data_IF_686067608117
#
_entry.id   IF_686067608117
#
_cell.length_a   1.000
_cell.length_b   1.000
_cell.length_c   1.000
_cell.angle_alpha   90.00
_cell.angle_beta   90.00
_cell.angle_gamma   90.00
#
_symmetry.space_group_name_H-M   'P 1'
#
loop_
_entity.id
_entity.type
_entity.pdbx_description
1 polymer ?
#
# COMPACT_ATOMS: atom_id res chain seq x y z
N UNK A 1 -64.58 -61.90 24.91
CA UNK A 1 -64.04 -61.15 25.77
C UNK A 1 -62.42 -60.23 25.91
N UNK A 2 -62.80 -59.18 25.02
CA UNK A 2 -61.29 -58.33 24.55
C UNK A 2 -61.58 -57.08 25.33
N UNK A 3 -60.54 -57.08 26.23
CA UNK A 3 -60.43 -55.93 27.65
C UNK A 3 -59.55 -55.12 26.50
N UNK A 4 -59.51 -53.49 26.35
CA UNK A 4 -59.02 -52.79 26.16
C UNK A 4 -58.48 -52.08 27.14
N UNK A 5 -56.93 -51.64 27.11
CA UNK A 5 -56.29 -50.89 28.49
C UNK A 5 -55.75 -49.33 27.21
N UNK A 6 -56.60 -48.22 27.78
CA UNK A 6 -56.41 -47.44 27.56
C UNK A 6 -55.17 -46.85 28.20
N UNK A 7 -53.83 -46.21 27.64
CA UNK A 7 -52.97 -45.67 28.31
C UNK A 7 -52.72 -44.60 28.05
N UNK A 8 -53.09 -43.79 29.24
CA UNK A 8 -53.25 -41.97 28.41
C UNK A 8 -51.63 -41.62 29.02
N UNK A 9 -51.00 -40.79 27.75
CA UNK A 9 -49.77 -40.65 27.52
C UNK A 9 -49.56 -38.99 28.29
N UNK A 10 -49.46 -38.51 29.70
CA UNK A 10 -49.16 -37.14 29.97
C UNK A 10 -48.17 -36.43 29.43
N UNK A 11 -48.15 -35.80 27.68
CA UNK A 11 -46.89 -35.19 27.35
C UNK A 11 -46.85 -33.59 28.51
N UNK A 12 -45.64 -33.49 29.49
CA UNK A 12 -44.71 -32.57 29.96
C UNK A 12 -44.52 -31.72 28.67
N UNK A 13 -45.37 -30.53 28.53
CA UNK A 13 -44.70 -29.43 28.04
C UNK A 13 -43.61 -28.86 28.68
N UNK A 14 -42.07 -29.07 28.69
CA UNK A 14 -41.26 -28.41 29.12
C UNK A 14 -41.29 -27.19 27.80
N UNK A 15 -41.68 -25.86 28.19
CA UNK A 15 -41.63 -24.81 27.47
C UNK A 15 -39.70 -23.93 28.13
N UNK A 16 -38.87 -24.74 26.56
CA UNK A 16 -37.70 -23.84 26.61
C UNK A 16 -38.00 -22.42 26.68
N UNK A 17 -37.89 -21.72 27.00
CA UNK A 17 -37.17 -20.42 26.79
C UNK A 17 -36.34 -20.31 26.08
N UNK A 18 -36.12 -20.91 25.21
CA UNK A 18 -34.81 -20.12 23.74
C UNK A 18 -34.74 -18.84 24.13
N UNK A 19 -33.52 -18.15 25.03
CA UNK A 19 -33.07 -16.79 24.61
C UNK A 19 -32.93 -16.57 23.54
N UNK A 20 -33.43 -15.79 23.09
CA UNK A 20 -33.53 -15.13 21.25
C UNK A 20 -32.00 -14.92 21.60
N UNK A 21 -30.71 -15.18 21.15
CA UNK A 21 -29.64 -14.09 21.63
C UNK A 21 -30.00 -13.00 20.49
N UNK A 22 -28.72 -11.58 21.52
CA UNK A 22 -29.76 -10.26 20.76
C UNK A 22 -28.88 -10.76 18.87
N UNK A 23 -30.05 -10.34 18.16
CA UNK A 23 -29.41 -9.90 16.74
C UNK A 23 -28.21 -9.24 16.58
N UNK A 24 -27.12 -9.83 16.40
CA UNK A 24 -26.37 -9.03 16.17
C UNK A 24 -26.77 -7.92 14.79
N UNK A 25 -26.36 -6.69 15.15
CA UNK A 25 -26.59 -5.50 14.67
C UNK A 25 -26.29 -5.89 13.10
N UNK A 26 -27.46 -5.93 12.25
CA UNK A 26 -26.61 -6.45 10.90
C UNK A 26 -25.88 -5.51 10.29
N UNK A 27 -24.97 -5.56 10.03
CA UNK A 27 -23.53 -4.46 10.12
C UNK A 27 -24.17 -4.32 8.02
N UNK A 28 -24.37 -2.80 7.49
CA UNK A 28 -24.70 -2.38 6.62
C UNK A 28 -23.61 -2.71 5.59
N UNK A 29 -23.90 -3.35 4.54
CA UNK A 29 -23.44 -4.69 3.33
C UNK A 29 -21.81 -3.31 2.89
N UNK A 30 -20.83 -3.84 2.92
CA UNK A 30 -19.49 -3.23 2.63
C UNK A 30 -20.14 -3.52 1.16
N UNK A 31 -19.37 -2.07 0.17
CA UNK A 31 -19.86 -1.48 -1.02
C UNK A 31 -18.69 -2.85 -1.57
N UNK A 32 -19.39 -3.65 -2.55
CA UNK A 32 -18.55 -4.52 -3.26
C UNK A 32 -17.74 -4.36 -3.93
N UNK A 33 -17.48 -3.00 -4.14
CA UNK A 33 -15.93 -2.49 -4.65
C UNK A 33 -16.06 -0.72 -4.83
N UNK A 34 -14.35 -0.50 -4.44
CA UNK A 34 -13.99 0.83 -4.42
C UNK A 34 -13.86 1.28 -2.91
N UNK A 35 -13.80 2.52 -2.36
CA UNK A 35 -13.83 3.16 -1.70
C UNK A 35 -14.72 4.41 -1.08
N UNK A 36 -15.16 4.86 0.01
CA UNK A 36 -16.02 6.09 0.04
C UNK A 36 -15.59 6.76 1.56
N UNK A 37 -15.45 8.13 1.25
CA UNK A 37 -15.08 8.86 2.82
C UNK A 37 -16.40 9.72 2.82
N UNK A 38 -16.89 9.82 3.97
CA UNK A 38 -18.20 10.32 4.51
C UNK A 38 -19.34 9.98 3.09
N UNK A 39 -19.42 9.23 2.78
CA UNK A 39 -20.43 8.84 2.01
C UNK A 39 -20.20 9.20 0.33
N UNK A 40 -19.21 10.04 0.16
CA UNK A 40 -18.60 10.30 -0.91
C UNK A 40 -17.79 9.46 -1.32
N UNK A 41 -17.32 8.88 -2.80
CA UNK A 41 -16.58 8.05 -3.64
C UNK A 41 -15.17 8.31 -3.32
N UNK A 42 -14.18 7.47 -3.26
CA UNK A 42 -12.68 8.24 -3.15
C UNK A 42 -11.84 7.06 -3.95
N UNK A 43 -11.41 7.82 -5.14
CA UNK A 43 -10.53 7.25 -6.05
C UNK A 43 -9.37 7.58 -5.88
N UNK A 44 -8.47 6.63 -5.38
CA UNK A 44 -7.00 6.89 -5.69
C UNK A 44 -6.17 6.85 -6.75
N UNK A 45 -5.71 7.80 -7.53
CA UNK A 45 -4.70 8.18 -8.65
C UNK A 45 -3.53 7.77 -8.42
N UNK A 46 -2.57 7.53 -7.22
CA UNK A 46 -1.65 7.00 -7.13
C UNK A 46 -1.72 6.26 -5.24
N UNK A 47 -1.09 5.11 -5.25
CA UNK A 47 -0.80 4.23 -4.58
C UNK A 47 0.78 4.05 -3.92
N UNK A 48 0.90 4.05 -2.22
CA UNK A 48 2.42 4.00 -2.45
C UNK A 48 2.17 3.71 -0.79
N UNK A 49 3.27 2.64 -0.71
CA UNK A 49 3.51 1.94 0.40
C UNK A 49 4.79 2.44 1.10
N UNK A 50 5.23 2.08 3.05
CA UNK A 50 6.33 1.95 3.13
C UNK A 50 6.13 1.11 4.21
N UNK A 51 7.35 -0.51 4.49
CA UNK A 51 7.16 -1.52 4.96
C UNK A 51 8.73 -1.74 5.80
N UNK A 52 8.47 -1.34 7.00
CA UNK A 52 9.75 -1.20 7.50
C UNK A 52 11.02 -0.32 7.60
N UNK A 53 11.02 0.75 6.71
CA UNK A 53 12.44 1.64 6.72
C UNK A 53 12.90 1.52 7.97
N UNK A 54 14.03 1.81 8.11
CA UNK A 54 14.82 1.67 9.35
C UNK A 54 14.37 0.88 10.52
N UNK A 55 14.10 0.04 11.18
CA UNK A 55 13.86 -1.02 12.04
C UNK A 55 12.13 -0.91 12.44
N UNK A 56 11.39 -0.62 11.53
CA UNK A 56 9.92 -0.43 12.61
C UNK A 56 9.06 -1.93 11.65
N UNK A 57 8.27 -2.16 12.40
CA UNK A 57 7.48 -3.22 12.06
C UNK A 57 6.27 -2.82 11.59
N UNK A 58 5.84 -1.67 11.11
CA UNK A 58 4.96 -1.28 10.77
C UNK A 58 4.86 -1.14 9.10
N UNK A 59 3.51 -1.07 8.44
CA UNK A 59 2.98 -1.23 7.27
C UNK A 59 2.22 0.17 7.10
N UNK A 60 2.77 0.95 6.08
CA UNK A 60 2.08 2.16 5.74
C UNK A 60 1.41 2.36 4.16
N UNK A 61 0.45 2.83 4.32
CA UNK A 61 -0.75 2.80 3.05
C UNK A 61 -0.83 4.72 2.91
N UNK A 62 -0.51 4.59 1.99
CA UNK A 62 -0.68 6.14 0.80
C UNK A 62 -1.62 5.89 -0.04
N UNK A 63 -3.05 6.16 -0.54
CA UNK A 63 -3.39 6.44 -1.20
C UNK A 63 -4.11 8.07 -1.66
N UNK A 64 -3.42 8.42 -2.49
CA UNK A 64 -3.74 9.49 -2.68
C UNK A 64 -4.70 9.95 -4.10
N UNK A 65 -5.48 10.85 -4.08
CA UNK A 65 -6.55 11.32 -5.01
C UNK A 65 -5.78 12.20 -5.88
N UNK A 66 -7.07 12.24 -7.36
CA UNK A 66 -6.19 12.99 -8.13
C UNK A 66 -6.47 14.59 -7.86
N UNK A 67 -7.06 14.89 -7.23
CA UNK A 67 -7.39 16.47 -6.17
C UNK A 67 -6.40 16.25 -5.29
N UNK A 68 -5.26 15.58 -4.66
CA UNK A 68 -4.57 15.47 -3.35
C UNK A 68 -5.22 15.31 -2.12
N UNK A 69 -6.14 14.44 -2.08
CA UNK A 69 -6.44 14.37 -1.12
C UNK A 69 -5.72 12.68 -0.34
N UNK A 70 -5.48 13.05 0.50
CA UNK A 70 -4.73 11.82 1.24
C UNK A 70 -5.58 10.92 1.92
N UNK A 71 -5.59 9.42 2.13
CA UNK A 71 -6.24 8.20 3.03
C UNK A 71 -4.73 7.77 3.01
N UNK A 72 -4.27 7.85 4.91
CA UNK A 72 -3.11 7.26 5.48
C UNK A 72 -3.54 5.69 6.16
N UNK A 73 -3.15 4.90 5.74
CA UNK A 73 -3.32 3.60 7.00
C UNK A 73 -2.04 3.41 6.99
N UNK A 74 -1.57 3.00 8.58
CA UNK A 74 -0.94 2.41 9.25
C UNK A 74 -1.33 1.36 10.09
N UNK A 75 -0.68 -0.04 10.44
CA UNK A 75 -0.43 -0.92 11.15
C UNK A 75 1.01 -1.55 11.46
N UNK A 76 0.73 -2.20 12.56
CA UNK A 76 2.03 -3.06 12.68
C UNK A 76 1.50 -4.35 11.51
N UNK A 77 2.93 -5.09 11.40
CA UNK A 77 2.71 -6.25 10.03
C UNK A 77 2.45 -7.05 11.12
N UNK A 78 2.54 -7.32 12.40
CA UNK A 78 2.22 -8.36 13.05
C UNK A 78 0.24 -8.66 12.97
N UNK A 79 -0.22 -7.77 12.40
CA UNK A 79 -1.71 -7.37 12.19
C UNK A 79 -2.11 -7.87 10.61
N UNK A 80 -0.67 -7.94 9.34
CA UNK A 80 -1.44 -7.99 8.28
C UNK A 80 -1.96 -9.61 8.04
N UNK A 81 -2.90 -9.43 7.11
CA UNK A 81 -4.04 -10.54 6.97
C UNK A 81 -5.20 -10.28 8.46
N UNK A 82 -5.45 -9.84 9.75
CA UNK A 82 -6.00 -10.03 10.62
C UNK A 82 -6.84 -9.00 10.27
N UNK A 83 -8.44 -9.65 10.73
CA UNK A 83 -8.53 -8.07 11.07
C UNK A 83 -9.14 -7.34 12.47
N UNK A 84 -8.96 -5.96 12.40
CA UNK A 84 -8.41 -5.15 13.11
C UNK A 84 -9.49 -4.41 13.87
N UNK A 85 -9.95 -4.90 15.44
CA UNK A 85 -11.65 -4.21 15.68
C UNK A 85 -11.09 -2.50 15.82
N UNK A 86 -10.95 -1.34 15.83
CA UNK A 86 -10.64 -0.26 15.70
C UNK A 86 -11.43 1.08 16.90
N UNK A 87 -11.95 -0.47 17.43
CA UNK A 87 -13.09 0.57 18.48
C UNK A 87 -12.28 0.32 20.00
N UNK A 88 -11.52 -0.58 19.90
CA UNK A 88 -10.47 -0.83 20.94
C UNK A 88 -9.19 -0.24 21.13
N UNK A 89 -8.94 0.62 21.69
CA UNK A 89 -7.45 0.89 22.33
C UNK A 89 -6.73 -0.06 22.44
N UNK A 90 -5.58 -0.40 21.55
CA UNK A 90 -4.37 -1.36 21.63
C UNK A 90 -3.20 -0.29 22.30
N UNK A 91 -2.63 -1.02 23.33
CA UNK A 91 -1.31 -1.17 23.76
C UNK A 91 -0.30 -1.11 23.02
N UNK A 92 0.48 -0.14 22.30
CA UNK A 92 1.63 -0.36 21.65
C UNK A 92 2.54 -0.97 22.26
N UNK A 93 3.16 -2.11 21.21
CA UNK A 93 3.63 -3.22 21.41
C UNK A 93 5.67 -2.63 21.68
N UNK A 94 5.79 -1.20 20.78
CA UNK A 94 6.77 -0.96 21.11
C UNK A 94 7.06 0.37 20.54
N UNK A 95 7.24 1.94 21.53
CA UNK A 95 7.59 2.76 21.13
C UNK A 95 9.02 3.30 19.85
N UNK A 96 8.38 4.57 19.19
CA UNK A 96 7.50 5.61 19.23
C UNK A 96 6.17 4.93 17.92
N UNK A 97 5.69 3.98 17.99
CA UNK A 97 4.47 3.56 16.85
C UNK A 97 3.13 3.40 17.71
N UNK A 98 2.42 3.91 16.88
CA UNK A 98 0.83 3.47 17.30
C UNK A 98 0.68 2.04 16.42
N UNK A 99 -0.19 1.49 17.35
CA UNK A 99 -0.03 -0.37 16.59
C UNK A 99 -1.21 -0.32 15.10
N UNK A 100 -2.05 1.10 15.38
CA UNK A 100 -2.62 1.57 13.48
C UNK A 100 -3.29 2.85 13.87
N UNK A 101 -3.15 3.26 12.75
CA UNK A 101 -3.88 4.62 12.41
C UNK A 101 -4.53 4.36 11.43
N UNK A 102 -6.01 5.31 10.82
CA UNK A 102 -6.29 6.26 10.16
C UNK A 102 -6.46 6.95 9.74
N UNK A 103 -6.27 8.01 8.65
CA UNK A 103 -6.51 9.15 8.46
C UNK A 103 -7.07 9.26 7.30
N UNK A 104 -8.05 9.99 7.24
CA UNK A 104 -8.95 10.58 6.69
C UNK A 104 -8.36 11.98 6.25
N UNK A 105 -8.78 12.88 5.30
CA UNK A 105 -8.72 14.43 4.86
C UNK A 105 -9.14 15.41 5.49
N UNK A 106 -10.28 14.89 7.06
CA UNK A 106 -10.73 15.74 7.01
C UNK A 106 -10.78 15.62 8.81
N UNK A 107 -10.59 14.13 9.02
CA UNK A 107 -10.38 13.42 10.60
C UNK A 107 -9.34 12.01 10.19
N UNK A 108 -9.15 11.68 11.93
CA UNK A 108 -7.81 10.94 11.95
C UNK A 108 -8.12 9.47 13.39
N UNK A 109 -8.02 8.72 13.15
CA UNK A 109 -7.88 7.92 14.42
C UNK A 109 -7.24 7.02 14.64
N UNK A 110 -6.78 6.42 15.74
CA UNK A 110 -5.76 5.67 16.29
C UNK A 110 -5.78 4.71 17.31
N UNK A 111 -5.39 3.87 17.34
CA UNK A 111 -5.10 2.61 19.05
C UNK A 111 -4.79 3.31 20.21
N UNK A 112 -5.27 4.85 20.66
CA UNK A 112 -5.02 5.44 21.95
C UNK A 112 -6.75 5.54 22.03
N UNK A 113 -6.49 5.25 23.92
CA UNK A 113 -7.95 5.84 24.50
C UNK A 113 -8.53 7.29 23.94
N UNK A 114 -9.64 7.38 23.58
CA UNK A 114 -10.33 8.70 23.23
C UNK A 114 -10.21 9.01 21.56
N UNK A 115 -9.75 8.14 20.92
CA UNK A 115 -8.98 8.26 19.46
C UNK A 115 -9.66 7.30 18.54
N UNK A 116 -9.78 6.08 19.27
CA UNK A 116 -10.75 5.11 18.72
C UNK A 116 -12.51 5.38 18.06
N UNK A 117 -12.55 4.18 17.24
CA UNK A 117 -13.43 4.37 16.15
C UNK A 117 -14.68 4.03 16.92
N UNK A 118 -16.03 4.09 16.39
CA UNK A 118 -17.26 3.70 16.96
C UNK A 118 -17.30 1.48 17.18
N UNK A 119 -18.31 1.38 18.25
CA UNK A 119 -18.33 -0.10 18.16
C UNK A 119 -18.83 -0.63 16.25
N UNK A 120 -17.95 -1.69 16.49
CA UNK A 120 -18.30 -2.53 14.81
C UNK A 120 -17.63 -1.77 13.76
N UNK A 121 -16.20 -0.55 14.13
CA UNK A 121 -15.36 -0.18 13.42
C UNK A 121 -14.33 -1.56 13.00
N UNK A 122 -14.00 -1.24 11.57
CA UNK A 122 -12.66 -2.82 11.27
C UNK A 122 -11.85 -2.21 10.42
N UNK A 123 -10.66 -2.61 10.15
CA UNK A 123 -9.86 -2.75 9.32
C UNK A 123 -9.26 -3.84 9.20
N UNK A 124 -8.83 -4.71 7.88
CA UNK A 124 -8.43 -5.73 7.49
C UNK A 124 -7.45 -5.28 6.15
N UNK A 125 -5.68 -5.67 6.22
CA UNK A 125 -5.24 -5.36 5.08
C UNK A 125 -4.54 -6.64 4.86
N UNK A 126 -4.55 -7.50 4.02
CA UNK A 126 -4.07 -8.69 3.47
C UNK A 126 -3.22 -8.55 1.68
N UNK A 127 -2.07 -9.18 2.07
CA UNK A 127 -0.97 -8.97 0.83
C UNK A 127 -1.65 -9.83 -0.13
N UNK A 128 -1.49 -9.18 -1.27
CA UNK A 128 -1.74 -9.66 -2.47
C UNK A 128 -0.83 -10.83 -3.35
N UNK A 129 0.12 -10.36 -3.18
CA UNK A 129 1.47 -10.88 -3.65
C UNK A 129 2.46 -9.78 -4.07
N UNK A 130 3.07 -10.39 -4.52
CA UNK A 130 4.11 -9.16 -5.67
C UNK A 130 3.66 -9.13 -7.06
N UNK A 131 3.73 -8.05 -7.65
CA UNK A 131 3.28 -7.36 -9.38
C UNK A 131 4.38 -6.55 -9.24
N UNK A 132 4.62 -6.63 -10.77
CA UNK A 132 5.56 -5.52 -11.42
C UNK A 132 4.82 -4.57 -11.92
N UNK A 133 4.74 -3.11 -11.53
CA UNK A 133 5.98 -3.00 -10.67
C UNK A 133 5.37 -2.92 -9.30
N UNK A 134 5.72 -3.35 -8.15
CA UNK A 134 5.54 -3.36 -6.60
C UNK A 134 4.39 -4.54 -6.31
N UNK A 135 3.56 -4.30 -4.73
CA UNK A 135 2.73 -5.05 -3.93
C UNK A 135 1.51 -4.83 -4.45
N UNK A 136 0.66 -6.02 -4.20
CA UNK A 136 -0.87 -6.11 -3.98
C UNK A 136 -0.90 -6.13 -2.55
N UNK A 137 -2.06 -5.13 -2.58
CA UNK A 137 -2.61 -5.26 -0.81
C UNK A 137 -3.85 -5.21 -1.51
N UNK A 138 -4.56 -6.02 -0.59
CA UNK A 138 -6.59 -6.44 -0.56
C UNK A 138 -6.79 -5.46 0.51
N UNK A 139 -7.12 -3.84 0.56
CA UNK A 139 -7.73 -3.82 1.95
C UNK A 139 -8.98 -3.29 1.74
N UNK A 140 -9.45 -3.85 3.41
CA UNK A 140 -11.15 -3.98 3.27
C UNK A 140 -11.16 -3.25 5.06
N UNK A 141 -12.30 -1.86 4.58
CA UNK A 141 -12.20 -1.37 6.24
C UNK A 141 -13.77 -0.90 5.97
N UNK A 142 -14.47 -0.72 7.40
CA UNK A 142 -15.48 -0.36 8.03
C UNK A 142 -14.88 0.67 8.95
N UNK A 143 -15.22 2.45 8.91
CA UNK A 143 -15.12 2.99 10.10
C UNK A 143 -16.48 4.02 10.57
N UNK A 144 -17.05 3.95 11.59
CA UNK A 144 -17.72 5.04 12.05
C UNK A 144 -16.91 6.21 12.97
N UNK A 145 -16.81 7.23 13.07
CA UNK A 145 -15.89 8.27 13.90
C UNK A 145 -16.50 9.64 14.14
N UNK A 146 -17.29 9.70 15.14
CA UNK A 146 -18.21 11.37 15.79
C UNK A 146 -18.81 11.59 14.45
N UNK A 147 -19.93 10.72 13.77
CA UNK A 147 -20.60 11.08 12.47
C UNK A 147 -19.65 10.78 11.29
N UNK A 148 -18.49 10.67 10.74
CA UNK A 148 -17.80 10.75 9.66
C UNK A 148 -17.58 9.24 9.49
N UNK A 149 -18.12 8.85 8.44
CA UNK A 149 -17.52 7.10 7.88
C UNK A 149 -16.62 7.60 7.00
N UNK A 150 -16.25 6.01 6.91
CA UNK A 150 -15.31 5.75 5.56
C UNK A 150 -15.68 3.84 5.25
N UNK A 151 -15.87 3.48 4.05
CA UNK A 151 -15.84 2.14 3.80
C UNK A 151 -14.96 1.91 3.03
N UNK A 152 -14.36 0.77 2.28
CA UNK A 152 -13.45 0.09 1.49
C UNK A 152 -13.23 -1.42 1.14
N UNK A 153 -13.45 -1.74 0.07
CA UNK A 153 -13.05 -3.37 -0.24
C UNK A 153 -12.58 -3.60 -1.60
N UNK A 154 -10.70 -2.87 -1.21
CA UNK A 154 -10.58 -2.99 -3.05
C UNK A 154 -9.15 -3.85 -2.99
N UNK A 155 -8.38 -4.67 -4.29
CA UNK A 155 -6.95 -4.83 -4.28
C UNK A 155 -6.49 -3.81 -5.36
N UNK A 156 -5.89 -3.26 -4.44
CA UNK A 156 -4.80 -2.25 -5.14
C UNK A 156 -3.37 -2.52 -5.22
N UNK A 157 -2.69 -2.13 -6.18
CA UNK A 157 -0.93 -1.96 -6.50
C UNK A 157 -0.23 -0.86 -5.90
N UNK A 158 0.43 -0.95 -4.96
CA UNK A 158 0.90 -0.28 -4.35
C UNK A 158 2.63 -0.41 -4.65
N UNK A 159 3.35 1.04 -4.94
CA UNK A 159 4.63 1.55 -5.19
C UNK A 159 5.39 1.28 -3.92
N UNK A 160 6.55 0.98 -3.50
CA UNK A 160 7.19 1.58 -2.53
C UNK A 160 7.85 2.89 -2.67
N UNK A 161 7.36 3.71 -1.45
CA UNK A 161 8.09 5.01 -1.10
C UNK A 161 9.26 5.30 -1.25
N UNK A 162 9.73 5.54 -1.77
CA UNK A 162 11.67 6.12 -2.20
C UNK A 162 11.49 7.49 -1.20
N UNK A 163 12.47 7.44 0.59
CA UNK A 163 12.75 8.99 0.74
C UNK A 163 13.56 9.60 -0.45
N UNK A 164 13.75 10.90 -0.26
CA UNK A 164 14.54 11.77 -0.73
C UNK A 164 15.68 11.35 -0.84
N UNK A 165 16.53 11.19 -1.85
CA UNK A 165 18.10 10.82 -2.00
C UNK A 165 18.19 9.65 -2.95
N UNK A 166 19.56 9.19 -3.17
CA UNK A 166 19.81 7.59 -3.53
C UNK A 166 20.51 6.81 -2.52
N UNK A 167 19.80 5.91 -2.74
CA UNK A 167 20.40 4.81 -1.67
C UNK A 167 20.68 3.78 -2.22
N UNK A 168 22.11 3.15 -2.01
CA UNK A 168 22.68 2.29 -2.70
C UNK A 168 23.50 1.46 -1.47
N UNK A 169 23.66 -0.01 -1.34
CA UNK A 169 24.51 -0.83 -0.76
C UNK A 169 24.27 -0.31 0.75
N UNK A 170 22.97 0.24 1.07
CA UNK A 170 22.51 0.72 2.48
C UNK A 170 22.66 2.29 2.98
N UNK A 171 23.52 3.01 2.12
CA UNK A 171 24.38 3.54 2.72
C UNK A 171 23.41 5.04 1.75
N UNK A 172 22.69 6.50 2.07
CA UNK A 172 22.33 6.99 1.68
C UNK A 172 23.32 8.07 0.74
N UNK A 173 23.52 8.08 -0.01
CA UNK A 173 24.08 9.39 -0.93
C UNK A 173 23.05 10.82 -1.79
N UNK A 174 23.89 11.60 -1.79
CA UNK A 174 23.26 13.26 -2.17
C UNK A 174 23.99 13.68 -3.46
N UNK A 175 23.20 12.95 -4.80
CA UNK A 175 24.40 13.14 -6.09
C UNK A 175 24.20 14.29 -6.59
N UNK A 176 25.07 14.13 -7.29
CA UNK A 176 25.00 15.30 -8.51
C UNK A 176 24.32 14.96 -9.61
N UNK A 177 23.36 15.63 -10.05
CA UNK A 177 22.83 15.30 -11.04
C UNK A 177 22.27 15.95 -12.59
N UNK A 178 22.91 15.17 -13.13
CA UNK A 178 22.75 15.76 -14.65
C UNK A 178 21.79 14.82 -15.91
N UNK A 179 21.43 15.86 -16.80
CA UNK A 179 20.54 14.91 -17.62
C UNK A 179 21.15 15.75 -18.83
N UNK A 180 20.33 15.02 -20.27
CA UNK A 180 21.03 15.59 -21.48
C UNK A 180 19.93 14.66 -22.36
N UNK A 181 18.54 15.60 -23.26
CA UNK A 181 17.79 14.94 -23.84
C UNK A 181 18.19 14.99 -25.17
N UNK A 182 18.55 14.37 -26.12
CA UNK A 182 19.07 13.88 -27.76
C UNK A 182 18.12 13.19 -28.02
N UNK A 183 18.26 12.87 -29.69
CA UNK A 183 17.58 12.10 -30.32
C UNK A 183 16.56 11.36 -29.79
N UNK A 184 15.62 11.90 -29.02
CA UNK A 184 14.26 11.32 -28.57
C UNK A 184 14.92 10.05 -26.96
N UNK A 185 16.19 10.36 -26.79
CA UNK A 185 16.86 9.75 -25.38
C UNK A 185 17.31 10.79 -24.10
N UNK A 186 16.82 10.27 -23.26
CA UNK A 186 16.80 10.85 -22.25
C UNK A 186 17.99 10.27 -21.24
N UNK A 187 18.98 10.65 -21.17
CA UNK A 187 20.17 10.54 -20.33
C UNK A 187 20.34 10.92 -19.18
N UNK A 188 20.26 10.35 -17.27
CA UNK A 188 20.23 11.05 -16.26
C UNK A 188 21.15 10.24 -15.78
N UNK A 189 22.48 11.31 -15.26
CA UNK A 189 23.67 11.02 -15.09
C UNK A 189 23.64 11.30 -13.89
N UNK A 190 23.76 10.04 -12.58
CA UNK A 190 24.05 10.56 -11.02
C UNK A 190 25.25 10.46 -10.49
N UNK A 191 26.14 11.28 -9.89
CA UNK A 191 27.84 10.80 -9.40
C UNK A 191 27.78 11.08 -8.18
N UNK A 192 28.45 10.48 -7.18
CA UNK A 192 28.05 10.24 -6.03
C UNK A 192 29.89 11.68 -5.62
N UNK A 193 30.06 12.85 -5.09
CA UNK A 193 30.79 13.83 -4.93
C UNK A 193 31.68 13.62 -3.97
N UNK A 194 31.27 12.39 -3.15
CA UNK A 194 32.34 12.10 -2.56
C UNK A 194 33.28 10.37 -2.66
N UNK A 195 32.75 9.55 -3.69
CA UNK A 195 33.46 8.63 -4.60
C UNK A 195 33.03 8.83 -5.83
N UNK A 196 34.02 9.08 -6.87
CA UNK A 196 33.91 9.08 -8.18
C UNK A 196 33.16 7.52 -8.82
N UNK A 197 33.78 6.27 -7.72
CA UNK A 197 33.15 4.78 -8.49
C UNK A 197 31.75 4.91 -8.55
N UNK A 198 30.92 5.82 -7.88
CA UNK A 198 29.37 5.90 -7.59
C UNK A 198 29.02 6.33 -8.64
N UNK A 199 28.90 5.91 -9.88
CA UNK A 199 28.00 6.55 -10.66
C UNK A 199 27.29 5.74 -11.73
N UNK A 200 25.85 6.22 -11.72
CA UNK A 200 24.96 5.88 -12.26
C UNK A 200 24.61 6.49 -13.79
N UNK A 201 24.01 5.79 -14.36
CA UNK A 201 23.76 6.27 -15.87
C UNK A 201 21.78 6.00 -16.30
N UNK A 202 20.86 6.44 -16.13
CA UNK A 202 19.72 5.89 -16.45
C UNK A 202 19.97 6.49 -17.80
N UNK A 203 19.17 5.47 -19.43
CA UNK A 203 18.98 6.15 -20.36
C UNK A 203 17.63 5.29 -20.75
N UNK A 204 16.80 6.10 -21.37
CA UNK A 204 15.53 6.07 -21.37
C UNK A 204 14.87 6.58 -22.93
N UNK A 205 13.81 5.68 -23.56
CA UNK A 205 13.28 6.95 -24.30
C UNK A 205 12.40 8.31 -24.26
N UNK A 206 12.41 9.04 -24.34
CA UNK A 206 11.74 10.19 -24.06
C UNK A 206 10.00 9.74 -24.16
N UNK A 207 9.34 8.28 -24.71
CA UNK A 207 7.82 8.20 -24.94
C UNK A 207 7.74 7.76 -23.60
N UNK A 208 8.73 7.66 -22.31
CA UNK A 208 8.24 6.78 -21.27
C UNK A 208 8.59 7.97 -19.77
N UNK A 209 8.80 9.18 -20.96
CA UNK A 209 8.22 10.53 -19.55
C UNK A 209 7.02 10.38 -18.67
N UNK A 210 6.76 10.32 -17.87
CA UNK A 210 5.65 10.62 -17.06
C UNK A 210 4.43 9.00 -16.86
N UNK A 211 5.69 8.12 -17.38
CA UNK A 211 5.15 6.43 -17.16
C UNK A 211 5.92 6.16 -16.09
N UNK A 212 4.89 5.17 -15.77
CA UNK A 212 6.01 4.30 -14.56
C UNK A 212 6.16 2.84 -15.21
N UNK A 213 7.36 2.88 -15.53
CA UNK A 213 7.95 1.62 -16.74
C UNK A 213 8.63 0.49 -15.79
N UNK A 214 8.20 -0.75 -15.64
CA UNK A 214 8.47 -1.90 -15.15
C UNK A 214 9.78 -2.36 -16.14
N UNK A 215 11.02 -2.33 -15.10
CA UNK A 215 12.57 -2.41 -15.35
C UNK A 215 12.86 -4.21 -15.39
N UNK A 216 11.40 -4.93 -15.41
CA UNK A 216 11.50 -7.03 -14.93
C UNK A 216 10.99 -7.28 -16.26
N UNK A 217 10.63 -6.03 -17.19
CA UNK A 217 10.18 -6.33 -18.48
C UNK A 217 10.99 -6.23 -19.81
N UNK A 218 10.84 -6.85 -20.41
CA UNK A 218 11.26 -6.16 -21.75
C UNK A 218 10.21 -5.36 -22.62
N UNK A 219 11.61 -4.33 -23.04
CA UNK A 219 11.44 -2.95 -23.62
C UNK A 219 10.81 -3.06 -24.95
N UNK A 220 9.32 -2.89 -25.45
CA UNK A 220 9.64 -2.65 -26.94
C UNK A 220 9.95 -1.81 -28.01
N UNK A 221 10.26 -0.76 -27.48
CA UNK A 221 11.05 -0.08 -27.91
C UNK A 221 12.26 0.30 -28.95
N UNK A 222 12.73 0.61 -29.67
CA UNK A 222 14.40 0.39 -30.46
C UNK A 222 15.30 0.43 -29.24
N UNK A 223 14.72 1.97 -28.62
CA UNK A 223 15.62 2.51 -27.61
C UNK A 223 15.46 2.46 -26.23
N UNK A 224 15.20 1.19 -26.10
CA UNK A 224 15.14 0.27 -24.76
C UNK A 224 15.80 1.20 -24.13
N UNK A 225 15.43 0.91 -22.56
CA UNK A 225 16.19 1.63 -21.29
C UNK A 225 17.28 0.64 -21.24
N UNK A 226 18.22 0.90 -20.13
CA UNK A 226 19.33 0.67 -19.93
C UNK A 226 19.61 1.44 -18.44
N UNK A 227 20.39 0.96 -18.23
CA UNK A 227 20.64 1.30 -16.23
C UNK A 227 21.92 0.81 -16.08
N UNK A 228 23.21 1.81 -15.94
CA UNK A 228 24.23 1.54 -15.48
C UNK A 228 24.74 1.95 -13.99
N UNK A 229 25.18 1.12 -13.56
CA UNK A 229 25.55 1.69 -11.96
C UNK A 229 26.81 0.51 -11.60
N UNK A 230 27.37 1.22 -10.60
CA UNK A 230 28.68 0.41 -10.42
C UNK A 230 29.17 -0.94 -10.46
N UNK A 231 28.40 -1.67 -10.08
CA UNK A 231 28.71 -3.47 -10.16
C UNK A 231 27.68 -3.83 -11.14
N UNK A 232 27.44 -2.76 -12.07
CA UNK A 232 26.72 -3.67 -13.59
C UNK A 232 26.28 -2.94 -14.14
N UNK A 233 25.13 -3.64 -15.08
CA UNK A 233 23.88 -2.87 -16.11
C UNK A 233 22.67 -4.04 -16.13
N UNK A 234 21.46 -3.25 -16.21
CA UNK A 234 20.33 -3.50 -16.92
C UNK A 234 20.03 -2.58 -17.79
N UNK A 235 19.19 -3.61 -18.89
CA UNK A 235 18.46 -3.16 -20.04
C UNK A 235 17.42 -4.10 -20.17
N UNK A 236 16.34 -3.26 -21.12
CA UNK A 236 14.78 -3.57 -21.75
C UNK A 236 14.91 -4.63 -22.63
N UNK A 237 16.45 -5.60 -22.23
CA UNK A 237 16.35 -6.52 -23.57
C UNK A 237 16.21 -8.15 -22.35
N UNK A 238 16.04 -9.14 -22.96
CA UNK A 238 15.62 -10.60 -22.94
C UNK A 238 17.11 -10.88 -22.18
N UNK A 239 16.77 -11.10 -20.66
CA UNK A 239 18.61 -12.04 -20.26
C UNK A 239 19.01 -10.43 -19.28
N UNK A 240 19.19 -9.49 -19.42
CA UNK A 240 19.39 -8.31 -18.87
C UNK A 240 18.27 -7.28 -18.50
N UNK A 241 17.04 -7.85 -17.86
CA UNK A 241 16.50 -7.02 -16.91
C UNK A 241 16.75 -7.15 -15.52
N UNK A 242 16.01 -6.04 -14.64
CA UNK A 242 16.11 -5.63 -13.61
C UNK A 242 15.55 -7.03 -12.73
N UNK A 243 16.30 -6.96 -11.44
CA UNK A 243 15.00 -8.16 -10.46
C UNK A 243 13.88 -7.60 -10.58
N UNK A 244 12.52 -8.74 -10.65
CA UNK A 244 11.80 -8.59 -10.37
C UNK A 244 11.10 -7.64 -9.44
N UNK A 245 9.88 -6.41 -9.86
CA UNK A 245 9.43 -5.70 -8.79
C UNK A 245 10.21 -3.75 -9.17
N UNK A 246 11.42 -4.26 -9.76
CA UNK A 246 12.13 -3.28 -10.08
C UNK A 246 10.95 -2.05 -11.25
N UNK A 247 11.57 -1.14 -11.33
CA UNK A 247 10.58 -0.02 -11.87
C UNK A 247 11.31 1.33 -11.73
N UNK A 248 11.18 2.55 -12.52
CA UNK A 248 11.35 3.50 -12.72
C UNK A 248 10.27 4.59 -13.70
N UNK A 249 10.54 5.67 -12.76
CA UNK A 249 9.39 6.93 -13.80
C UNK A 249 10.35 7.99 -13.54
N UNK A 250 10.04 8.93 -14.89
CA UNK A 250 10.67 10.50 -14.58
C UNK A 250 9.51 10.78 -15.18
N UNK A 251 9.66 11.96 -14.13
CA UNK A 251 8.34 13.36 -14.69
C UNK A 251 9.26 14.44 -14.95
N UNK A 252 8.90 15.30 -15.81
CA UNK A 252 9.31 16.75 -15.90
C UNK A 252 8.44 17.46 -15.73
N UNK A 253 9.30 18.56 -14.84
CA UNK A 253 8.05 19.61 -13.97
C UNK A 253 8.92 21.06 -13.65
N UNK A 254 8.49 21.76 -14.40
CA UNK A 254 8.62 23.06 -14.92
C UNK A 254 10.25 23.19 -15.79
N UNK A 255 10.59 22.14 -16.60
CA UNK A 255 11.43 22.05 -17.26
C UNK A 255 12.65 21.63 -16.32
N UNK A 256 12.36 20.78 -15.37
CA UNK A 256 13.70 19.53 -14.79
C UNK A 256 12.67 18.61 -14.79
N UNK A 257 13.96 17.75 -15.00
CA UNK A 257 13.41 16.20 -14.28
C UNK A 257 12.99 15.71 -13.21
N UNK A 258 12.33 14.96 -12.71
CA UNK A 258 11.99 14.28 -11.14
C UNK A 258 12.13 13.30 -11.39
N UNK A 259 13.68 12.39 -10.63
CA UNK A 259 13.74 11.04 -11.05
C UNK A 259 13.18 10.35 -10.10
N UNK A 260 12.42 9.15 -9.85
CA UNK A 260 11.83 8.19 -8.92
C UNK A 260 12.11 6.60 -9.29
N UNK A 261 13.22 5.38 -8.99
CA UNK A 261 13.49 4.65 -9.21
C UNK A 261 13.54 3.87 -8.06
N UNK A 262 13.14 1.96 -8.12
CA UNK A 262 13.58 1.43 -7.31
C UNK A 262 13.85 0.61 -8.32
N UNK A 263 15.33 -0.38 -7.70
CA UNK A 263 16.06 -1.69 -8.18
C UNK A 263 16.07 -3.07 -7.09
N UNK A 264 14.85 -3.64 -7.34
CA UNK A 264 14.77 -4.71 -5.86
C UNK A 264 16.37 -5.31 -5.41
N UNK A 265 16.47 -5.07 -4.23
CA UNK A 265 17.52 -5.30 -3.11
C UNK A 265 18.85 -4.90 -3.50
N UNK A 266 18.99 -3.71 -4.58
CA UNK A 266 20.36 -3.22 -5.01
C UNK A 266 20.35 -1.59 -4.33
N UNK A 267 19.35 -0.79 -4.99
CA UNK A 267 19.46 0.54 -5.25
C UNK A 267 17.88 1.43 -5.31
N UNK A 268 17.74 2.13 -4.55
CA UNK A 268 16.65 3.18 -4.85
C UNK A 268 17.14 4.66 -5.17
N UNK A 269 15.89 5.44 -5.68
CA UNK A 269 16.24 7.10 -5.44
C UNK A 269 15.13 7.90 -5.88
N UNK A 270 14.98 8.99 -5.07
CA UNK A 270 13.95 9.79 -5.14
C UNK A 270 14.32 11.47 -5.49
N UNK A 271 14.68 12.38 -6.74
CA UNK A 271 15.63 12.85 -7.24
C UNK A 271 14.98 14.27 -7.95
#
# INVERSE_FOLDING_TARGET
MKKTIIFALSALLVGACAKEDPEEPELPEIPSRGFSLDKAPFYPATTTYDAGAFSRSDLQLYLTSKEGKELYIQMDMAHLGKKIDLSQPEKGIVPPGQPWEFRAPSWRIYGEEGHTAEAGSYLQIKEGGTVSPGKRFVIAYRITYKGHTAQGNETLTFVERIPSGLYYKGAKIEPRVGYTLANQRLVISLSDPNNMDNAFTFELSEKHIGELLPLDKVDSDENYWSIQYPDGRYEGKTGHLAPTGSWIRVNQIGGQYKLLFFINNEFKGNL
#
